data_IF_368515397622
#
_entry.id   IF_368515397622
#
_cell.length_a   1.000
_cell.length_b   1.000
_cell.length_c   1.000
_cell.angle_alpha   90.00
_cell.angle_beta   90.00
_cell.angle_gamma   90.00
#
_symmetry.space_group_name_H-M   'P 1'
#
loop_
_entity.id
_entity.type
_entity.pdbx_description
1 polymer ?
#
# COMPACT_ATOMS: atom_id res chain seq x y z
N UNK A 1 19.76 26.22 6.50
CA UNK A 1 20.19 24.83 6.87
C UNK A 1 20.42 24.28 6.11
N UNK A 2 22.73 23.69 5.66
CA UNK A 2 22.94 23.38 4.48
C UNK A 2 23.48 22.42 5.65
N UNK A 3 23.19 21.01 4.74
CA UNK A 3 24.22 19.87 5.65
C UNK A 3 25.61 19.42 4.86
N UNK A 4 25.85 20.39 4.09
CA UNK A 4 27.72 19.99 3.67
C UNK A 4 28.08 19.95 4.66
N UNK A 5 28.96 19.07 4.53
CA UNK A 5 30.01 18.58 5.60
C UNK A 5 29.63 17.85 6.76
N UNK A 6 28.53 17.71 7.03
CA UNK A 6 27.84 17.26 7.93
C UNK A 6 28.20 14.81 7.97
N UNK A 7 29.07 14.54 8.61
CA UNK A 7 29.04 12.99 8.29
C UNK A 7 27.77 11.99 7.78
N UNK A 8 27.94 11.26 7.05
CA UNK A 8 26.67 10.59 6.66
C UNK A 8 26.91 9.40 7.85
N UNK A 9 25.73 8.75 8.30
CA UNK A 9 26.11 7.87 9.41
C UNK A 9 24.92 6.51 8.96
N UNK A 10 25.30 5.51 9.42
CA UNK A 10 24.47 3.95 8.47
C UNK A 10 24.75 3.03 9.51
N UNK A 11 23.27 2.64 9.84
CA UNK A 11 22.62 1.77 10.79
C UNK A 11 21.84 0.56 10.16
N UNK A 12 22.44 -0.72 10.35
CA UNK A 12 21.40 -1.63 9.82
C UNK A 12 21.08 -2.47 11.22
N UNK A 13 19.82 -2.69 11.19
CA UNK A 13 19.18 -3.82 12.15
C UNK A 13 18.32 -4.44 11.93
N UNK A 14 17.96 -6.06 12.69
CA UNK A 14 16.95 -6.86 12.22
C UNK A 14 16.49 -7.40 13.76
N UNK A 15 15.75 -7.62 13.74
CA UNK A 15 14.28 -8.58 14.42
C UNK A 15 12.80 -9.35 13.76
N UNK A 16 12.55 -10.41 14.65
CA UNK A 16 11.18 -10.62 14.04
C UNK A 16 9.99 -9.52 13.87
N UNK A 17 9.49 -9.41 12.98
CA UNK A 17 8.37 -8.54 12.90
C UNK A 17 7.04 -9.48 12.85
N UNK A 18 5.79 -8.65 13.21
CA UNK A 18 4.90 -9.86 13.14
C UNK A 18 4.17 -9.01 11.76
N UNK A 19 2.67 -9.43 11.18
CA UNK A 19 1.64 -8.82 10.42
C UNK A 19 1.83 -7.29 10.98
N UNK A 20 1.86 -6.53 10.15
CA UNK A 20 1.93 -4.85 10.45
C UNK A 20 0.67 -4.24 10.30
N UNK A 21 -0.87 -4.96 10.10
CA UNK A 21 -1.81 -4.47 10.17
C UNK A 21 -2.84 -5.35 11.30
N UNK A 22 -2.25 -6.60 11.92
CA UNK A 22 -2.64 -7.31 12.56
C UNK A 22 -2.46 -8.93 11.84
N UNK A 23 -2.57 -9.82 12.73
CA UNK A 23 -2.75 -11.37 12.50
C UNK A 23 -3.98 -11.76 11.56
N UNK A 24 -4.97 -11.02 12.35
CA UNK A 24 -6.65 -11.31 11.32
C UNK A 24 -6.59 -10.40 9.65
N UNK A 25 -5.89 -9.47 9.78
CA UNK A 25 -5.92 -8.71 8.40
C UNK A 25 -5.66 -9.13 7.29
N UNK A 26 -4.54 -10.23 7.30
CA UNK A 26 -4.06 -11.04 5.80
C UNK A 26 -5.99 -11.68 5.64
N UNK A 27 -6.55 -12.60 6.14
CA UNK A 27 -7.36 -13.37 5.84
C UNK A 27 -8.93 -12.59 5.57
N UNK A 28 -8.93 -11.36 6.85
CA UNK A 28 -10.83 -10.82 7.19
C UNK A 28 -10.37 -9.22 6.51
N UNK A 29 -9.31 -8.87 5.67
CA UNK A 29 -9.16 -7.95 5.56
C UNK A 29 -9.66 -6.46 6.91
N UNK A 30 -9.36 -5.31 6.20
CA UNK A 30 -9.50 -4.43 7.60
C UNK A 30 -10.41 -3.12 6.68
N UNK A 31 -10.66 -2.52 8.06
CA UNK A 31 -11.52 -1.33 8.06
C UNK A 31 -10.43 -0.11 7.82
N UNK A 32 -10.73 0.72 7.13
CA UNK A 32 -10.10 1.73 6.77
C UNK A 32 -10.32 3.11 6.55
N UNK A 33 -9.84 4.11 6.93
CA UNK A 33 -10.80 5.59 6.89
C UNK A 33 -9.67 6.50 5.73
N UNK A 34 -10.70 7.11 5.45
CA UNK A 34 -10.07 8.23 4.61
C UNK A 34 -9.93 9.32 5.36
N UNK A 35 -9.03 9.62 5.85
CA UNK A 35 -8.42 10.59 6.87
C UNK A 35 -8.59 11.95 6.45
N UNK A 36 -8.43 13.10 7.57
CA UNK A 36 -8.64 14.05 7.18
C UNK A 36 -7.03 14.78 6.92
N UNK A 37 -5.85 14.64 6.95
CA UNK A 37 -4.41 15.01 6.50
C UNK A 37 -4.57 14.75 5.17
N UNK A 38 -3.50 15.37 4.31
CA UNK A 38 -3.65 15.22 3.21
C UNK A 38 -2.41 14.86 2.65
N UNK A 39 -1.65 13.86 1.93
CA UNK A 39 -0.19 13.39 1.52
C UNK A 39 0.31 15.04 0.82
N UNK A 40 1.45 14.89 1.31
CA UNK A 40 2.14 15.92 0.75
C UNK A 40 2.75 15.52 -0.79
N UNK A 41 2.81 16.67 -1.33
CA UNK A 41 3.29 16.90 -2.74
C UNK A 41 4.20 16.94 -3.02
N UNK A 42 4.92 16.25 -4.46
CA UNK A 42 6.20 16.58 -4.76
C UNK A 42 6.71 18.12 -4.55
N UNK A 43 6.02 18.67 -5.25
CA UNK A 43 6.89 20.56 -4.69
C UNK A 43 6.87 20.62 -3.36
N UNK A 44 6.53 20.12 -2.32
CA UNK A 44 6.69 20.16 -1.16
C UNK A 44 8.17 19.38 -0.62
N UNK A 45 7.98 18.18 -0.64
CA UNK A 45 9.10 16.80 -0.54
C UNK A 45 8.84 15.95 -1.03
N UNK A 46 9.94 15.43 -1.58
CA UNK A 46 9.63 13.84 -2.95
C UNK A 46 9.02 13.27 -2.22
N UNK A 47 8.36 12.84 -2.94
CA UNK A 47 6.63 11.52 -2.28
C UNK A 47 7.76 10.23 -2.96
N UNK A 48 8.56 9.89 -3.85
CA UNK A 48 9.55 8.76 -3.75
C UNK A 48 10.62 8.61 -3.04
N UNK A 49 11.27 10.04 -2.16
CA UNK A 49 12.08 9.58 -1.37
C UNK A 49 11.17 8.96 0.22
N UNK A 50 11.99 7.68 0.73
CA UNK A 50 11.73 7.40 2.28
C UNK A 50 12.91 7.84 3.04
N UNK A 51 12.44 9.02 3.58
CA UNK A 51 12.44 9.61 4.53
C UNK A 51 11.89 9.69 5.91
N UNK A 52 12.89 10.52 6.93
CA UNK A 52 12.41 10.25 8.22
C UNK A 52 11.43 11.35 8.42
N UNK A 53 11.36 12.77 8.07
CA UNK A 53 10.31 13.88 7.98
C UNK A 53 9.08 13.36 7.86
N UNK A 54 8.90 12.78 6.52
CA UNK A 54 7.61 12.82 5.61
C UNK A 54 6.43 11.70 6.59
N UNK A 55 7.20 10.90 7.52
CA UNK A 55 6.47 10.22 8.24
C UNK A 55 5.63 10.52 9.45
N UNK A 56 5.95 11.91 10.17
CA UNK A 56 4.96 12.76 10.60
C UNK A 56 3.52 12.76 10.22
N UNK A 57 3.26 12.88 8.71
CA UNK A 57 2.06 12.51 8.17
C UNK A 57 1.60 11.64 8.29
N UNK A 58 2.36 10.15 7.96
CA UNK A 58 2.07 9.34 7.74
C UNK A 58 1.29 8.58 9.54
N UNK A 59 2.30 9.16 10.80
CA UNK A 59 1.79 9.03 12.16
C UNK A 59 0.40 9.60 12.23
N UNK A 60 0.26 10.86 11.80
CA UNK A 60 -0.96 11.55 12.05
C UNK A 60 -2.11 11.17 10.95
N UNK A 61 -2.17 10.71 9.72
CA UNK A 61 -3.19 9.52 9.57
C UNK A 61 -3.56 8.69 10.21
N UNK A 62 -2.86 7.74 10.34
CA UNK A 62 -2.73 6.60 11.13
C UNK A 62 -2.97 6.66 12.56
N UNK A 63 -3.02 8.16 13.54
CA UNK A 63 -3.25 8.20 14.75
C UNK A 63 -4.61 8.69 14.36
N UNK A 64 -5.32 9.75 13.39
CA UNK A 64 -6.80 9.66 13.24
C UNK A 64 -7.58 8.27 12.96
N UNK A 65 -6.89 7.56 11.82
CA UNK A 65 -7.90 6.34 11.87
C UNK A 65 -7.96 5.20 12.72
N UNK A 66 -6.96 5.48 13.75
CA UNK A 66 -7.20 4.01 14.84
C UNK A 66 -7.53 4.91 15.95
N UNK A 67 -7.82 6.31 16.49
CA UNK A 67 -8.23 7.13 17.51
C UNK A 67 -10.13 7.22 17.16
N UNK A 68 -9.91 6.59 15.64
CA UNK A 68 -11.81 6.57 15.59
C UNK A 68 -12.01 5.19 15.64
N UNK A 69 -11.14 3.82 15.66
CA UNK A 69 -11.76 2.74 15.83
C UNK A 69 -11.27 1.66 14.43
N UNK A 70 -10.69 2.33 13.33
CA UNK A 70 -10.29 1.90 11.90
C UNK A 70 -8.74 1.31 12.34
N UNK A 71 -8.59 0.53 11.66
CA UNK A 71 -7.25 0.14 11.21
C UNK A 71 -6.03 0.42 11.16
N UNK A 72 -6.41 1.11 10.00
CA UNK A 72 -5.30 1.93 8.62
C UNK A 72 -6.17 3.11 7.77
N UNK A 73 -5.34 4.63 7.98
CA UNK A 73 -5.79 5.42 7.03
C UNK A 73 -5.69 5.30 6.02
N UNK A 74 -6.13 6.26 5.07
CA UNK A 74 -6.08 6.43 3.33
C UNK A 74 -6.00 7.93 3.42
N UNK A 75 -4.75 8.23 2.52
CA UNK A 75 -4.33 9.42 2.48
C UNK A 75 -4.87 10.12 0.68
N UNK A 76 -5.72 11.01 0.77
CA UNK A 76 -5.86 11.83 -0.60
C UNK A 76 -4.97 13.09 -0.74
N UNK A 77 -4.51 12.73 -1.91
CA UNK A 77 -3.36 14.24 -2.31
C UNK A 77 -4.79 15.60 -2.38
N UNK A 78 -3.56 16.68 -2.84
CA UNK A 78 -4.17 17.72 -2.45
C UNK A 78 -5.15 17.66 -3.29
N UNK A 79 -5.60 17.58 -4.93
CA UNK A 79 -6.53 17.39 -5.53
C UNK A 79 -7.66 16.68 -5.12
N UNK A 80 -7.62 15.91 -4.40
CA UNK A 80 -8.86 15.40 -3.92
C UNK A 80 -8.91 13.83 -4.45
N UNK A 81 -7.90 13.14 -4.78
CA UNK A 81 -7.69 11.92 -5.19
C UNK A 81 -7.14 11.05 -4.83
N UNK A 82 -7.08 9.79 -4.75
CA UNK A 82 -6.53 8.59 -3.76
C UNK A 82 -5.16 8.37 -3.88
N UNK A 83 -4.44 8.68 -2.85
CA UNK A 83 -2.96 8.74 -2.95
C UNK A 83 -2.35 7.11 -2.21
N UNK A 84 -2.59 7.31 -1.40
CA UNK A 84 -2.09 5.81 -0.77
C UNK A 84 -2.25 5.58 0.60
N UNK A 85 -1.77 4.66 1.66
CA UNK A 85 -2.03 4.41 2.90
C UNK A 85 -0.97 5.41 3.47
N UNK A 86 -0.69 5.33 5.02
CA UNK A 86 0.65 6.22 5.47
C UNK A 86 1.81 5.13 5.43
N UNK A 87 1.75 3.64 5.33
CA UNK A 87 2.74 2.93 5.17
C UNK A 87 2.85 2.23 4.18
N UNK A 88 1.41 2.12 2.85
CA UNK A 88 1.24 0.93 1.97
C UNK A 88 0.38 1.88 0.62
N UNK A 89 1.09 1.44 -0.11
CA UNK A 89 0.51 1.37 -1.59
C UNK A 89 -0.85 0.91 -1.34
N UNK A 90 -2.43 1.62 -2.42
CA UNK A 90 -3.27 1.03 -2.83
C UNK A 90 -3.32 0.24 -4.05
N UNK A 91 -4.37 -0.58 -4.47
CA UNK A 91 -4.83 -1.17 -5.02
C UNK A 91 -6.30 -1.31 -5.24
N UNK A 92 -7.40 -0.95 -6.52
CA UNK A 92 -8.75 -1.31 -6.41
C UNK A 92 -8.83 -1.83 -7.44
N UNK A 93 -10.06 -3.47 -7.46
CA UNK A 93 -10.13 -4.34 -8.91
C UNK A 93 -11.70 -3.58 -9.29
N UNK A 94 -11.64 -3.59 -10.11
CA UNK A 94 -13.03 -3.40 -10.73
C UNK A 94 -13.02 -4.30 -11.83
N UNK A 95 -14.34 -4.77 -12.10
CA UNK A 95 -14.46 -5.48 -13.46
C UNK A 95 -13.62 -7.10 -13.90
N UNK A 96 -13.10 -7.24 -12.67
CA UNK A 96 -11.56 -8.29 -13.04
C UNK A 96 -10.11 -7.46 -13.34
N UNK A 97 -10.40 -6.09 -13.50
CA UNK A 97 -9.42 -5.30 -13.45
C UNK A 97 -8.82 -4.72 -12.69
N UNK A 98 -6.85 -4.21 -12.57
CA UNK A 98 -6.84 -3.90 -11.44
C UNK A 98 -6.16 -2.62 -11.22
N UNK A 99 -6.29 -1.52 -10.44
CA UNK A 99 -6.23 -0.19 -10.60
C UNK A 99 -5.32 0.23 -9.63
N UNK A 100 -4.09 1.06 -10.11
CA UNK A 100 -3.25 1.79 -8.86
C UNK A 100 -2.93 3.28 -8.99
N UNK A 101 -2.90 4.42 -8.44
CA UNK A 101 -2.76 5.38 -8.58
C UNK A 101 -0.85 5.40 -9.06
N UNK A 102 -1.10 6.19 -9.61
CA UNK A 102 0.14 6.62 -10.49
C UNK A 102 1.39 7.86 -9.36
N UNK A 103 2.75 7.52 -9.76
CA UNK A 103 3.49 7.93 -8.80
C UNK A 103 3.52 9.65 -8.90
N UNK A 104 2.69 10.42 -9.57
CA UNK A 104 2.39 11.85 -9.93
C UNK A 104 1.40 11.97 -8.52
N UNK A 105 0.56 10.70 -8.28
CA UNK A 105 -0.59 11.16 -7.28
C UNK A 105 0.18 10.91 -5.76
N UNK A 106 1.25 11.41 -5.91
CA UNK A 106 1.89 11.57 -4.64
C UNK A 106 2.25 10.38 -3.67
N UNK A 107 1.95 9.37 -4.57
CA UNK A 107 2.60 7.84 -3.76
C UNK A 107 4.55 7.86 -3.56
N UNK A 108 4.41 6.73 -2.83
CA UNK A 108 5.85 6.09 -2.88
C UNK A 108 6.48 5.48 -3.81
N UNK A 109 7.04 4.83 -4.14
CA UNK A 109 7.38 3.74 -5.56
C UNK A 109 7.96 2.39 -4.54
N UNK A 110 6.94 1.84 -4.29
CA UNK A 110 6.77 0.83 -3.22
C UNK A 110 7.62 -0.45 -4.03
N UNK A 111 8.54 -1.17 -3.63
CA UNK A 111 8.66 -2.77 -4.53
C UNK A 111 7.73 -3.35 -4.10
N UNK A 112 7.10 -3.53 -3.34
CA UNK A 112 6.05 -4.62 -2.78
C UNK A 112 4.67 -4.43 -4.10
N UNK A 113 4.40 -3.23 -4.85
CA UNK A 113 3.26 -2.95 -5.48
C UNK A 113 4.38 -3.12 -7.01
N UNK A 114 5.81 -2.74 -7.23
CA UNK A 114 5.85 -3.39 -8.47
C UNK A 114 6.32 -4.50 -8.44
N UNK A 115 6.09 -5.49 -7.43
CA UNK A 115 6.41 -6.65 -7.57
C UNK A 115 4.79 -7.62 -7.61
N UNK A 116 3.63 -6.46 -6.99
CA UNK A 116 2.55 -6.94 -7.34
C UNK A 116 1.91 -6.50 -8.29
N UNK A 117 2.39 -5.84 -9.39
CA UNK A 117 1.87 -5.46 -10.36
C UNK A 117 2.84 -6.26 -11.49
N UNK A 118 3.47 -6.75 -11.28
CA UNK A 118 4.28 -7.77 -12.69
C UNK A 118 3.73 -9.54 -12.49
N UNK A 119 3.40 -9.74 -11.02
CA UNK A 119 2.75 -11.10 -10.96
C UNK A 119 1.72 -11.13 -11.38
N UNK A 120 0.49 -9.70 -11.16
CA UNK A 120 -0.97 -9.92 -11.80
C UNK A 120 -0.79 -10.05 -12.78
N UNK A 121 0.33 -8.81 -14.17
CA UNK A 121 0.41 -9.26 -15.52
C UNK A 121 0.44 -10.61 -16.05
N UNK A 122 1.54 -11.21 -15.24
CA UNK A 122 2.00 -12.41 -15.51
C UNK A 122 0.88 -13.81 -15.11
N UNK A 123 -0.01 -13.72 -14.28
CA UNK A 123 -1.61 -13.98 -13.70
C UNK A 123 -2.44 -13.99 -15.04
N UNK A 124 -2.13 -12.84 -16.22
CA UNK A 124 -3.14 -12.45 -16.96
C UNK A 124 -4.05 -11.44 -16.52
N UNK A 125 -3.78 -10.90 -15.24
CA UNK A 125 -4.85 -9.43 -15.19
C UNK A 125 -4.41 -8.12 -15.95
N UNK A 126 -5.14 -7.46 -16.32
CA UNK A 126 -4.75 -6.43 -16.94
C UNK A 126 -4.70 -5.49 -15.79
N UNK A 127 -3.72 -4.28 -15.62
CA UNK A 127 -3.16 -3.51 -14.98
C UNK A 127 -3.32 -2.48 -15.48
N UNK A 128 -3.65 -1.29 -14.73
CA UNK A 128 -3.87 -0.08 -14.68
C UNK A 128 -2.49 0.68 -13.84
N UNK A 129 -1.44 1.29 -14.36
CA UNK A 129 -0.83 1.17 -13.43
C UNK A 129 -0.61 3.42 -13.65
N UNK A 130 -0.85 4.22 -13.37
CA UNK A 130 -0.63 5.32 -13.53
C UNK A 130 -1.99 5.90 -13.61
N UNK A 131 -3.20 5.54 -12.64
CA UNK A 131 -4.25 6.18 -12.65
C UNK A 131 -4.43 7.26 -11.80
N UNK A 132 -5.91 8.20 -12.02
CA UNK A 132 -6.51 9.38 -11.22
C UNK A 132 -7.03 8.23 -10.49
N UNK A 133 -7.07 7.53 -9.27
CA UNK A 133 -8.80 7.20 -8.76
C UNK A 133 -9.33 8.10 -7.79
N UNK A 134 -10.54 8.40 -8.09
CA UNK A 134 -11.25 9.80 -7.05
C UNK A 134 -11.90 8.51 -5.76
N UNK A 135 -11.90 9.59 -5.03
CA UNK A 135 -12.44 9.10 -3.95
C UNK A 135 -14.15 8.15 -3.58
N UNK A 136 -14.71 8.95 -4.51
CA UNK A 136 -15.86 7.77 -4.76
C UNK A 136 -16.02 6.49 -5.23
N UNK A 137 -14.73 6.39 -6.21
CA UNK A 137 -14.32 4.93 -6.88
C UNK A 137 -14.20 4.07 -5.82
N UNK A 138 -13.34 4.17 -4.75
CA UNK A 138 -13.32 3.26 -3.41
C UNK A 138 -14.50 2.85 -3.17
N UNK A 139 -15.51 3.46 -3.09
CA UNK A 139 -16.82 2.86 -2.40
C UNK A 139 -17.59 1.71 -3.93
N UNK A 140 -17.33 1.97 -4.85
CA UNK A 140 -17.69 1.36 -5.72
C UNK A 140 -16.73 0.40 -6.40
N UNK A 141 -16.01 0.22 -5.80
CA UNK A 141 -14.73 -1.29 -6.10
C UNK A 141 -15.17 -2.50 -5.60
N UNK A 142 -15.01 -3.67 -6.49
CA UNK A 142 -15.24 -5.15 -6.30
C UNK A 142 -14.26 -5.33 -5.26
N UNK A 143 -13.05 -5.07 -4.86
CA UNK A 143 -12.09 -4.93 -4.00
C UNK A 143 -11.02 -4.16 -4.09
N UNK A 144 -10.74 -4.09 -2.88
CA UNK A 144 -9.29 -3.08 -2.78
C UNK A 144 -8.58 -3.90 -1.59
N UNK A 145 -7.23 -3.57 -2.15
CA UNK A 145 -6.21 -4.18 -1.18
C UNK A 145 -4.82 -2.53 -1.18
N UNK A 146 -3.77 -2.84 0.05
CA UNK A 146 -2.86 -2.65 0.14
C UNK A 146 -1.83 -3.46 0.08
N UNK A 147 -0.73 -2.55 -0.66
CA UNK A 147 0.74 -3.29 -0.47
C UNK A 147 1.82 -2.93 0.11
N UNK A 148 2.25 -3.10 0.71
CA UNK A 148 4.22 -2.89 1.45
C UNK A 148 5.05 -3.97 2.33
N UNK A 149 5.84 -4.03 2.43
CA UNK A 149 6.67 -4.76 2.88
C UNK A 149 6.08 -5.17 4.49
N UNK A 150 5.66 -4.34 4.94
CA UNK A 150 5.45 -4.69 6.49
C UNK A 150 4.01 -5.58 6.29
N UNK A 151 3.20 -4.90 5.68
CA UNK A 151 1.74 -4.86 5.64
C UNK A 151 1.77 -6.16 4.09
N UNK A 152 2.64 -6.90 3.77
CA UNK A 152 2.47 -7.53 2.44
C UNK A 152 1.67 -7.83 1.51
N UNK A 153 0.37 -8.48 0.83
CA UNK A 153 -0.78 -7.83 0.25
C UNK A 153 -1.95 -7.98 1.69
N UNK A 154 -2.95 -6.82 1.51
CA UNK A 154 -3.69 -6.92 3.13
C UNK A 154 -5.10 -6.30 2.16
N UNK A 155 -6.04 -7.58 2.30
CA UNK A 155 -7.49 -7.14 1.91
C UNK A 155 -7.87 -5.65 2.51
N UNK A 156 -8.62 -4.96 1.82
CA UNK A 156 -9.54 -3.58 2.67
C UNK A 156 -10.83 -3.87 2.17
N UNK A 157 -12.20 -4.35 3.31
CA UNK A 157 -12.95 -5.12 3.78
C UNK A 157 -14.13 -4.14 3.87
N UNK A 158 -13.78 -2.75 4.51
CA UNK A 158 -14.95 -1.79 4.52
C UNK A 158 -13.68 -0.34 4.13
N UNK A 159 -14.26 0.75 3.63
CA UNK A 159 -13.78 2.08 3.41
C UNK A 159 -14.94 3.14 4.24
N UNK A 160 -14.71 3.71 5.17
CA UNK A 160 -15.22 5.07 5.68
C UNK A 160 -17.25 4.46 5.71
N UNK A 161 -16.66 3.25 6.97
CA UNK A 161 -18.34 2.20 7.12
C UNK A 161 -18.72 1.97 6.06
N UNK A 162 -18.04 1.96 5.27
CA UNK A 162 -18.93 1.52 3.83
C UNK A 162 -18.51 0.41 3.29
N UNK A 163 -18.93 -1.31 3.24
CA UNK A 163 -18.67 -2.68 2.90
C UNK A 163 -17.81 -2.21 1.64
N UNK A 164 -16.77 -2.88 1.11
CA UNK A 164 -16.20 -2.75 -0.15
C UNK A 164 -16.57 -4.58 -1.02
N UNK A 165 -17.40 -4.74 -1.98
CA UNK A 165 -17.46 -5.74 -2.34
C UNK A 165 -18.50 -6.85 -1.22
N UNK A 166 -18.31 -8.39 -0.71
CA UNK A 166 -18.54 -8.98 0.08
C UNK A 166 -18.36 -8.84 1.11
N UNK A 167 -17.16 -7.97 2.10
CA UNK A 167 -16.89 -7.25 3.18
C UNK A 167 -16.01 -8.33 3.40
N UNK A 168 -15.27 -9.20 2.80
CA UNK A 168 -14.03 -10.12 2.78
C UNK A 168 -13.32 -10.05 1.50
N UNK A 169 -11.68 -10.80 1.87
CA UNK A 169 -11.31 -10.77 0.71
C UNK A 169 -11.79 -11.47 -0.11
N UNK A 170 -11.37 -10.32 -1.51
CA UNK A 170 -11.87 -11.04 -3.01
C UNK A 170 -11.15 -11.55 -3.54
N UNK A 171 -11.47 -12.62 -4.86
CA UNK A 171 -11.05 -13.79 -5.51
C UNK A 171 -9.60 -13.34 -6.19
N UNK A 172 -9.33 -11.70 -6.49
CA UNK A 172 -8.37 -11.45 -7.35
C UNK A 172 -7.16 -10.93 -6.16
N UNK A 173 -7.66 -10.74 -4.92
CA UNK A 173 -6.76 -10.23 -3.86
C UNK A 173 -6.02 -11.76 -3.57
N UNK A 174 -7.16 -12.79 -3.19
CA UNK A 174 -6.84 -13.92 -2.62
C UNK A 174 -5.66 -14.30 -3.31
N UNK A 175 -5.59 -14.43 -5.03
CA UNK A 175 -4.97 -15.10 -5.75
C UNK A 175 -3.51 -14.18 -5.77
N UNK A 176 -3.53 -12.97 -5.67
CA UNK A 176 -2.28 -12.16 -5.76
C UNK A 176 -1.62 -12.02 -4.28
N UNK A 177 -2.34 -12.47 -3.62
CA UNK A 177 -1.52 -12.34 -1.68
C UNK A 177 -1.28 -13.52 -1.97
N UNK A 178 -2.08 -15.28 -2.39
CA UNK A 178 -1.40 -16.51 -2.69
C UNK A 178 -0.11 -16.50 -3.49
N UNK A 179 0.21 -15.94 -4.26
CA UNK A 179 0.94 -15.92 -5.21
C UNK A 179 2.13 -15.13 -4.73
N UNK A 180 2.20 -14.26 -3.99
CA UNK A 180 3.34 -13.28 -3.40
C UNK A 180 3.60 -13.88 -2.06
N UNK A 181 2.89 -14.94 -1.19
CA UNK A 181 3.17 -15.37 -0.13
C UNK A 181 3.94 -16.89 -0.71
N UNK A 182 3.70 -17.46 -1.89
CA UNK A 182 4.21 -19.21 -2.21
C UNK A 182 5.68 -18.05 -3.19
N UNK A 183 5.89 -16.89 -3.68
CA UNK A 183 6.98 -16.42 -3.74
C UNK A 183 7.94 -16.29 -3.17
N UNK A 184 7.73 -15.46 -1.69
CA UNK A 184 8.41 -15.46 -1.05
C UNK A 184 8.84 -16.42 -0.18
N UNK A 185 7.88 -17.22 0.01
CA UNK A 185 8.46 -18.61 0.56
C UNK A 185 9.19 -19.35 0.03
N UNK A 186 9.15 -19.70 -1.02
CA UNK A 186 9.97 -21.00 -2.40
C UNK A 186 11.00 -20.05 -2.96
N UNK A 187 11.32 -18.80 -3.10
CA UNK A 187 12.03 -18.34 -3.75
C UNK A 187 12.59 -18.85 -5.45
N UNK A 188 11.03 -19.25 -6.21
CA UNK A 188 11.33 -19.53 -7.55
C UNK A 188 12.50 -19.37 -8.15
N UNK A 189 13.31 -20.06 -9.14
CA UNK A 189 13.88 -19.84 -10.19
C UNK A 189 13.92 -18.77 -10.89
N UNK A 190 12.91 -18.49 -11.56
CA UNK A 190 12.36 -17.60 -12.48
C UNK A 190 12.95 -15.98 -11.44
N UNK A 191 12.98 -15.87 -10.20
CA UNK A 191 12.99 -14.70 -9.19
C UNK A 191 13.76 -14.56 -8.63
N UNK A 192 14.91 -15.25 -8.52
CA UNK A 192 16.05 -15.83 -8.25
C UNK A 192 16.86 -14.30 -7.86
N UNK A 193 17.05 -13.97 -8.89
CA UNK A 193 17.71 -12.20 -8.77
C UNK A 193 16.97 -11.54 -7.89
N UNK A 194 15.30 -11.54 -7.26
CA UNK A 194 14.89 -10.59 -6.35
C UNK A 194 15.76 -11.44 -4.91
N UNK A 195 16.13 -12.82 -4.67
CA UNK A 195 16.26 -12.89 -3.48
C UNK A 195 18.08 -13.01 -3.26
N UNK A 196 18.39 -12.70 -1.82
CA UNK A 196 19.94 -12.95 -1.66
C UNK A 196 19.72 -14.20 -0.10
N UNK A 197 20.64 -14.85 -0.63
CA UNK A 197 20.50 -15.93 0.50
C UNK A 197 21.92 -15.28 1.81
N UNK A 198 21.25 -15.38 2.82
CA UNK A 198 21.90 -14.78 3.60
C UNK A 198 22.22 -15.88 5.24
#
# INVERSE_FOLDING_TARGET
>A
MNPDGIPVQVTIAAWPWGAYLGEDALENGVDVKVVSWRKYNSDMIPTNAKTTGTYVNSVLASQEATNNGYVEGLLLNQEGNVAEGPGENIFLVRDGEIYTPGLSESILSGITRETVIEMAEELGYTVHDGMTISRGELYTADELFFSGTAAEVTPIRSVDDKQIGSGTKGPVTDELQSAFFDLVGDAPEEYEHWFTMV
#
